data_IF_254681202642
#
_entry.id   IF_254681202642
#
_cell.length_a   1.000
_cell.length_b   1.000
_cell.length_c   1.000
_cell.angle_alpha   90.00
_cell.angle_beta   90.00
_cell.angle_gamma   90.00
#
_symmetry.space_group_name_H-M   'P 1'
#
loop_
_entity.id
_entity.type
_entity.pdbx_description
1 polymer ?
#
# COMPACT_ATOMS: atom_id res chain seq x y z
N UNK A 1 13.69 -1.44 -11.76
CA UNK A 1 12.66 -1.86 -10.24
C UNK A 1 12.06 -3.28 -10.89
N UNK A 2 12.93 -4.25 -9.68
CA UNK A 2 12.11 -5.63 -9.33
C UNK A 2 11.44 -5.50 -8.15
N UNK A 3 9.88 -6.19 -7.81
CA UNK A 3 9.41 -5.88 -6.83
C UNK A 3 8.23 -7.51 -6.86
N UNK A 4 8.26 -7.85 -5.40
CA UNK A 4 7.60 -9.14 -5.25
C UNK A 4 6.53 -8.80 -3.86
N UNK A 5 5.82 -10.30 -3.83
CA UNK A 5 4.77 -10.12 -2.73
C UNK A 5 5.41 -9.63 -1.75
N UNK A 6 4.37 -9.53 -0.55
CA UNK A 6 4.38 -9.51 0.85
C UNK A 6 3.95 -10.15 2.03
N UNK A 7 4.65 -11.02 2.85
CA UNK A 7 3.98 -11.42 3.88
C UNK A 7 3.41 -10.18 4.89
N UNK A 8 2.55 -9.73 5.75
CA UNK A 8 2.13 -9.34 6.48
C UNK A 8 1.76 -10.26 7.92
N UNK A 9 2.44 -9.79 8.71
CA UNK A 9 1.98 -10.47 10.59
C UNK A 9 1.22 -9.73 11.37
N UNK A 10 0.19 -9.83 11.89
CA UNK A 10 -0.51 -9.04 12.85
C UNK A 10 -0.94 -10.20 14.04
N UNK A 11 -0.14 -10.15 14.88
CA UNK A 11 -0.51 -10.94 16.44
C UNK A 11 -0.14 -12.36 15.66
N UNK A 12 -1.18 -12.99 16.21
CA UNK A 12 -1.22 -14.45 15.48
C UNK A 12 -1.68 -14.82 13.77
N UNK A 13 -2.22 -14.02 13.28
CA UNK A 13 -2.24 -14.13 11.94
C UNK A 13 -1.12 -13.77 10.91
N UNK A 14 -1.42 -14.21 10.24
CA UNK A 14 -0.11 -14.18 8.72
C UNK A 14 -0.97 -14.61 7.61
N UNK A 15 -1.07 -12.98 6.69
CA UNK A 15 -1.26 -13.17 5.25
C UNK A 15 -0.64 -12.12 4.06
N UNK A 16 -0.90 -13.15 3.00
CA UNK A 16 0.24 -12.86 2.16
C UNK A 16 -0.43 -11.97 0.63
N UNK A 17 0.32 -10.61 0.93
CA UNK A 17 -0.31 -9.88 -0.13
C UNK A 17 0.58 -9.38 -1.68
N UNK A 18 -0.72 -9.97 -2.64
CA UNK A 18 0.52 -10.15 -3.49
C UNK A 18 0.27 -8.55 -4.55
N UNK A 19 1.49 -8.61 -4.77
CA UNK A 19 1.89 -7.33 -5.81
C UNK A 19 1.38 -7.22 -7.18
N UNK A 20 0.33 -5.83 -7.70
CA UNK A 20 -0.03 -5.38 -9.00
C UNK A 20 0.92 -4.26 -9.21
N UNK A 21 0.97 -4.71 -10.94
CA UNK A 21 1.75 -4.50 -11.99
C UNK A 21 1.21 -2.25 -11.90
N UNK A 22 2.37 -1.27 -11.64
CA UNK A 22 1.78 -0.29 -12.32
C UNK A 22 1.21 -0.09 -13.44
N UNK A 23 -0.41 0.35 -13.51
CA UNK A 23 -0.91 0.86 -14.38
C UNK A 23 -1.27 2.29 -14.49
N UNK A 24 -1.55 2.54 -15.97
CA UNK A 24 -2.10 4.68 -16.25
C UNK A 24 -2.60 5.14 -15.16
N UNK A 25 -3.61 4.05 -14.24
CA UNK A 25 -4.56 4.70 -13.10
C UNK A 25 -4.95 3.89 -12.38
N UNK A 26 -3.00 3.81 -11.56
CA UNK A 26 -2.37 3.36 -10.50
C UNK A 26 -2.98 4.26 -9.39
N UNK A 27 -3.95 4.32 -8.48
CA UNK A 27 -4.37 5.33 -7.11
C UNK A 27 -3.13 4.73 -6.40
N UNK A 28 -3.00 4.00 -6.06
CA UNK A 28 -2.22 3.53 -4.73
C UNK A 28 -1.25 2.84 -5.00
N UNK A 29 -0.37 2.93 -4.07
CA UNK A 29 1.02 2.13 -4.33
C UNK A 29 1.05 0.52 -4.63
N UNK A 30 1.25 0.11 -6.03
CA UNK A 30 0.30 -1.15 -5.95
C UNK A 30 1.26 -2.73 -5.52
N UNK A 31 2.48 -2.07 -4.95
CA UNK A 31 3.11 -3.13 -4.63
C UNK A 31 4.21 -2.51 -3.01
N UNK A 32 4.18 -3.27 -1.99
CA UNK A 32 4.83 -2.60 -0.52
C UNK A 32 6.36 -2.39 -1.35
N UNK A 33 6.76 -0.96 -0.57
CA UNK A 33 8.08 -0.41 -0.65
C UNK A 33 9.07 -1.55 -0.18
N UNK A 34 8.57 -2.40 0.90
CA UNK A 34 9.72 -2.73 1.52
C UNK A 34 9.98 -4.05 0.48
N UNK A 35 9.27 -4.57 -0.09
CA UNK A 35 9.27 -5.87 -1.16
C UNK A 35 9.74 -5.29 -2.35
N UNK A 36 11.04 -3.91 -2.57
CA UNK A 36 11.14 -3.72 -3.74
C UNK A 36 12.75 -3.61 -3.88
N UNK A 37 13.52 -3.83 -5.01
CA UNK A 37 14.60 -3.56 -5.10
C UNK A 37 14.93 -2.83 -6.33
N UNK A 38 15.67 -1.58 -6.49
CA UNK A 38 16.00 -0.90 -7.00
C UNK A 38 16.98 -0.23 -7.69
N UNK A 39 17.39 -0.21 -9.05
CA UNK A 39 18.47 0.05 -9.39
C UNK A 39 19.36 1.28 -8.73
N UNK A 40 20.69 1.66 -8.13
CA UNK A 40 21.13 2.55 -7.50
C UNK A 40 21.20 3.88 -8.41
N UNK A 41 21.42 3.05 -10.47
CA UNK A 41 21.76 4.41 -11.34
C UNK A 41 20.06 5.10 -11.10
N UNK A 42 18.74 4.58 -11.17
CA UNK A 42 18.02 5.44 -10.87
C UNK A 42 17.87 6.83 -10.28
N UNK A 43 18.14 6.66 -8.72
CA UNK A 43 18.72 7.97 -7.74
C UNK A 43 18.88 8.99 -8.11
N UNK A 44 19.78 8.82 -9.38
CA UNK A 44 20.38 9.89 -9.99
C UNK A 44 19.88 10.40 -10.21
N UNK A 45 18.69 10.21 -11.50
CA UNK A 45 17.52 10.50 -12.05
C UNK A 45 16.28 11.67 -11.54
N UNK A 46 16.43 10.90 -10.08
CA UNK A 46 15.62 10.72 -9.17
C UNK A 46 15.54 10.34 -7.61
N UNK A 47 15.14 11.63 -6.83
CA UNK A 47 15.16 11.22 -5.07
C UNK A 47 14.09 11.27 -4.80
N UNK A 48 14.27 10.64 -3.49
CA UNK A 48 12.93 10.33 -2.66
C UNK A 48 12.21 11.99 -2.40
N UNK A 49 11.57 12.52 -2.91
CA UNK A 49 10.48 13.69 -2.28
C UNK A 49 10.76 13.86 -0.57
N UNK A 50 11.45 14.83 -0.09
CA UNK A 50 11.46 14.90 1.50
C UNK A 50 9.87 15.68 1.66
N UNK A 51 9.42 16.36 0.67
CA UNK A 51 8.30 17.09 1.05
C UNK A 51 7.19 16.28 1.06
N UNK A 52 7.20 15.18 0.68
CA UNK A 52 6.16 13.70 1.15
C UNK A 52 6.91 12.63 2.04
N UNK A 53 5.79 12.86 3.20
CA UNK A 53 6.83 12.21 4.77
C UNK A 53 6.08 11.19 4.27
N UNK A 54 5.21 10.60 3.60
CA UNK A 54 4.32 8.62 4.21
C UNK A 54 4.23 8.38 2.28
N UNK A 55 4.36 9.40 1.70
CA UNK A 55 3.63 8.93 0.05
C UNK A 55 5.31 9.11 -0.85
N UNK A 56 6.61 9.31 -0.49
CA UNK A 56 7.72 9.87 -0.98
C UNK A 56 8.04 8.58 -2.00
N UNK A 57 7.81 7.35 -1.59
CA UNK A 57 7.80 6.04 -2.61
C UNK A 57 6.90 6.05 -3.75
N UNK A 58 6.06 6.37 -3.25
CA UNK A 58 4.72 6.09 -4.43
C UNK A 58 5.32 7.92 -5.27
N UNK A 59 6.03 8.85 -4.96
CA UNK A 59 6.18 10.16 -6.03
C UNK A 59 7.41 9.11 -6.44
N UNK A 60 8.05 8.88 -6.48
CA UNK A 60 9.60 7.98 -6.30
C UNK A 60 9.23 6.95 -7.54
N UNK A 61 8.00 6.05 -7.25
CA UNK A 61 7.87 4.65 -8.22
C UNK A 61 7.02 5.30 -9.36
N UNK A 62 6.39 6.13 -9.25
CA UNK A 62 5.17 6.85 -10.16
C UNK A 62 5.97 7.41 -11.08
N UNK A 63 7.02 8.38 -10.88
CA UNK A 63 7.79 9.24 -11.72
C UNK A 63 8.52 7.95 -12.70
N UNK A 64 9.67 6.93 -12.13
CA UNK A 64 9.92 6.14 -12.98
C UNK A 64 8.85 5.50 -14.04
N UNK A 65 7.41 5.56 -13.71
CA UNK A 65 6.76 4.39 -14.10
C UNK A 65 6.28 5.21 -15.71
N UNK A 66 6.27 6.77 -15.20
CA UNK A 66 5.79 7.78 -16.59
C UNK A 66 6.90 8.02 -17.22
N UNK A 67 8.07 7.31 -16.87
CA UNK A 67 9.75 7.55 -17.89
C UNK A 67 9.32 6.41 -18.11
N UNK A 68 8.86 5.63 -18.57
CA UNK A 68 8.70 4.09 -18.64
C UNK A 68 9.68 3.11 -19.01
N UNK A 69 9.98 3.49 -17.07
CA UNK A 69 11.10 2.49 -16.42
C UNK A 69 10.79 1.61 -16.53
N UNK A 70 11.45 0.20 -16.65
CA UNK A 70 11.42 -1.70 -16.47
C UNK A 70 11.08 -1.83 -15.20
N UNK A 71 9.42 -2.40 -14.85
CA UNK A 71 9.21 -2.93 -13.55
C UNK A 71 8.84 -4.39 -13.73
N UNK A 72 9.40 -5.31 -13.00
CA UNK A 72 9.56 -6.60 -13.27
C UNK A 72 8.89 -7.10 -11.77
N UNK A 73 7.84 -7.58 -11.99
CA UNK A 73 7.55 -8.45 -11.03
C UNK A 73 7.42 -9.75 -10.83
N UNK A 74 7.61 -10.43 -9.53
CA UNK A 74 8.26 -11.56 -9.09
C UNK A 74 7.15 -12.70 -8.08
N UNK A 75 6.78 -13.51 -8.54
CA UNK A 75 5.63 -14.09 -7.80
C UNK A 75 6.23 -14.26 -6.24
N UNK A 76 7.71 -14.24 -5.59
CA UNK A 76 7.80 -14.74 -4.93
C UNK A 76 7.62 -13.74 -3.86
N UNK A 77 7.44 -13.94 -1.97
CA UNK A 77 7.44 -12.99 -1.11
C UNK A 77 8.97 -12.30 -1.02
N UNK A 78 8.66 -11.31 -0.64
CA UNK A 78 10.59 -10.37 -0.76
C UNK A 78 10.61 -10.24 0.63
N UNK A 79 9.36 -9.83 1.57
CA UNK A 79 9.69 -8.91 2.57
C UNK A 79 8.59 -9.52 3.59
N UNK A 80 8.95 -9.68 4.85
CA UNK A 80 8.09 -10.20 5.83
C UNK A 80 7.81 -8.34 6.63
N UNK A 81 6.44 -8.43 6.95
CA UNK A 81 6.65 -6.43 7.92
C UNK A 81 5.32 -6.91 8.69
N UNK A 82 5.09 -6.20 9.50
CA UNK A 82 4.52 -5.93 10.60
C UNK A 82 3.06 -5.25 10.13
N UNK A 83 1.97 -5.49 10.74
CA UNK A 83 1.05 -4.55 9.97
C UNK A 83 0.72 -3.22 11.38
N UNK A 84 0.21 -2.51 10.82
CA UNK A 84 0.17 -1.09 11.90
C UNK A 84 1.37 0.05 12.34
N UNK A 85 2.18 -0.66 11.09
CA UNK A 85 3.25 1.04 11.17
C UNK A 85 2.75 2.22 10.62
N UNK A 86 3.56 3.22 10.51
CA UNK A 86 3.05 4.57 10.41
C UNK A 86 2.51 4.82 9.74
N UNK A 87 2.70 4.54 8.81
CA UNK A 87 1.58 4.97 7.30
C UNK A 87 0.38 4.22 7.62
N UNK A 88 -0.10 3.33 8.05
CA UNK A 88 -1.45 2.51 8.61
C UNK A 88 -2.02 3.29 9.29
N UNK A 89 -1.22 3.90 10.36
CA UNK A 89 -2.20 4.75 11.70
C UNK A 89 -1.59 6.21 10.69
N UNK A 90 -2.06 6.60 9.62
CA UNK A 90 -1.84 7.78 9.66
C UNK A 90 -2.47 7.91 7.88
N UNK A 91 -3.33 6.98 7.62
CA UNK A 91 -4.28 7.19 6.61
C UNK A 91 -4.72 8.20 5.56
N UNK A 92 -5.03 9.05 6.41
CA UNK A 92 -5.32 10.64 5.88
C UNK A 92 -4.79 11.78 5.45
N UNK A 93 -3.52 11.17 6.13
CA UNK A 93 -2.18 11.95 5.64
C UNK A 93 -1.54 11.16 4.17
N UNK A 94 -1.78 10.06 4.57
CA UNK A 94 -1.13 9.17 3.00
C UNK A 94 -2.14 9.93 2.15
N UNK A 95 -3.28 9.64 2.15
CA UNK A 95 -4.30 10.07 1.16
C UNK A 95 -4.02 11.95 0.56
N UNK A 96 -3.55 12.51 1.47
CA UNK A 96 -3.42 14.09 1.18
C UNK A 96 -1.79 14.15 0.92
N UNK A 97 -0.86 13.35 0.82
CA UNK A 97 0.04 13.29 -0.07
C UNK A 97 -0.20 12.81 -1.39
N UNK A 98 -0.53 11.81 -1.45
CA UNK A 98 -1.21 10.83 -2.70
C UNK A 98 -2.05 12.20 -3.96
N UNK A 99 -2.82 12.82 -3.48
CA UNK A 99 -3.55 13.57 -4.14
C UNK A 99 -2.42 14.90 -4.75
N UNK A 100 -2.16 15.13 -3.88
CA UNK A 100 -0.76 16.07 -4.36
C UNK A 100 0.17 15.56 -5.49
N UNK A 101 0.01 14.44 -5.46
CA UNK A 101 0.97 13.36 -6.39
C UNK A 101 0.13 13.68 -7.51
N UNK A 102 -1.29 13.05 -7.90
CA UNK A 102 -1.86 13.13 -8.31
C UNK A 102 -2.03 14.05 -9.51
N UNK A 103 -2.42 15.39 -8.75
CA UNK A 103 -1.93 16.72 -9.10
C UNK A 103 -0.75 17.43 -10.19
N UNK A 104 0.08 16.76 -9.63
CA UNK A 104 1.97 16.70 -9.93
C UNK A 104 1.96 16.01 -11.33
N UNK A 105 1.40 14.74 -11.61
CA UNK A 105 1.38 14.31 -12.42
C UNK A 105 0.26 13.84 -13.79
N UNK A 106 -0.85 14.90 -13.31
CA UNK A 106 -1.97 15.08 -14.23
C UNK A 106 -2.50 13.43 -14.27
N UNK A 107 -2.45 12.87 -13.19
CA UNK A 107 -3.58 11.98 -12.71
C UNK A 107 -4.93 11.51 -13.05
N UNK A 108 -5.88 11.46 -13.97
CA UNK A 108 -7.03 11.77 -14.24
C UNK A 108 -7.76 11.42 -13.10
N UNK A 109 -8.08 12.16 -12.29
CA UNK A 109 -9.20 11.80 -10.69
C UNK A 109 -10.39 11.72 -10.71
N UNK A 110 -10.99 11.39 -12.35
CA UNK A 110 -12.50 10.97 -12.20
C UNK A 110 -12.95 10.23 -11.20
N UNK A 111 -12.30 9.26 -10.13
CA UNK A 111 -11.95 8.57 -9.19
C UNK A 111 -12.42 10.01 -8.06
N UNK A 112 -12.37 10.80 -7.95
CA UNK A 112 -12.34 11.92 -6.63
C UNK A 112 -13.52 10.55 -5.66
N UNK A 113 -14.58 9.87 -5.87
CA UNK A 113 -15.29 8.93 -5.41
C UNK A 113 -14.68 7.91 -4.07
N UNK A 114 -13.43 6.86 -5.42
CA UNK A 114 -12.92 6.23 -4.53
C UNK A 114 -12.38 7.06 -3.25
N UNK A 115 -11.11 8.00 -3.52
CA UNK A 115 -10.25 8.36 -2.52
C UNK A 115 -11.75 9.07 -1.06
N UNK A 116 -12.28 9.60 -1.53
CA UNK A 116 -13.40 10.17 -0.66
C UNK A 116 -14.53 8.95 0.16
N UNK A 117 -14.43 7.94 -0.73
CA UNK A 117 -14.60 6.82 0.33
C UNK A 117 -13.62 6.14 0.83
N UNK A 118 -13.07 5.82 0.24
CA UNK A 118 -11.11 5.49 1.33
C UNK A 118 -11.37 6.21 2.27
N UNK A 119 -11.08 7.33 2.57
CA UNK A 119 -11.02 8.50 4.12
C UNK A 119 -12.10 7.84 4.53
N UNK A 120 -13.59 8.27 4.14
CA UNK A 120 -15.10 7.59 4.89
C UNK A 120 -14.65 6.35 5.37
N UNK A 121 -14.31 5.37 4.81
CA UNK A 121 -13.82 3.99 5.12
C UNK A 121 -13.21 3.73 6.28
N UNK A 122 -11.94 4.56 6.24
CA UNK A 122 -10.95 4.31 7.13
C UNK A 122 -11.44 4.82 8.77
N UNK A 123 -12.37 6.39 8.32
CA UNK A 123 -12.89 7.12 9.96
C UNK A 123 -13.91 6.37 10.22
N UNK A 124 -14.93 5.44 9.10
CA UNK A 124 -15.57 4.64 10.20
C UNK A 124 -15.02 3.68 10.65
N UNK A 125 -14.08 2.95 10.22
CA UNK A 125 -13.50 1.36 10.46
C UNK A 125 -12.65 2.15 11.98
N UNK A 126 -11.93 3.29 11.90
CA UNK A 126 -11.40 4.03 13.31
C UNK A 126 -12.69 4.12 14.28
N UNK A 127 -13.28 4.81 14.10
CA UNK A 127 -14.69 5.00 15.33
C UNK A 127 -15.52 3.47 15.25
N UNK A 128 -15.33 2.46 14.71
CA UNK A 128 -16.02 0.96 14.81
C UNK A 128 -15.04 0.36 16.08
N UNK A 129 -13.37 0.71 15.99
CA UNK A 129 -12.97 -0.07 16.59
C UNK A 129 -12.63 0.16 18.07
N UNK A 130 -12.97 2.03 18.20
CA UNK A 130 -12.94 2.51 19.51
C UNK A 130 -14.25 1.96 19.98
N UNK A 131 -15.64 1.91 19.21
CA UNK A 131 -16.77 1.71 19.92
C UNK A 131 -16.81 0.02 20.44
N UNK A 132 -16.35 -0.92 19.35
CA UNK A 132 -16.56 -2.60 19.62
C UNK A 132 -15.16 -2.71 20.19
N UNK A 133 -14.10 -2.64 20.38
CA UNK A 133 -13.19 -2.53 21.31
C UNK A 133 -11.96 -3.54 19.97
N UNK A 134 -10.79 -4.43 20.86
CA UNK A 134 -10.50 -5.30 19.80
C UNK A 134 -10.74 -6.34 19.24
N UNK A 135 -11.65 -6.81 19.46
CA UNK A 135 -11.63 -8.64 19.34
C UNK A 135 -12.74 -8.36 18.67
N UNK A 136 -13.69 -7.51 18.01
CA UNK A 136 -14.55 -7.70 16.48
C UNK A 136 -13.73 -6.79 15.91
N UNK A 137 -13.22 -5.81 16.21
CA UNK A 137 -11.87 -4.94 14.96
C UNK A 137 -11.12 -6.58 14.18
N UNK A 138 -10.46 -7.57 14.52
CA UNK A 138 -9.87 -8.36 14.09
C UNK A 138 -10.71 -9.34 13.67
N UNK A 139 -12.08 -9.72 13.74
CA UNK A 139 -13.26 -10.37 13.17
C UNK A 139 -13.19 -9.41 11.93
N UNK A 140 -13.66 -8.47 11.77
CA UNK A 140 -13.55 -7.20 10.71
C UNK A 140 -12.84 -7.33 9.91
N UNK A 141 -11.30 -6.98 10.51
CA UNK A 141 -10.61 -7.18 9.59
C UNK A 141 -9.81 -8.95 8.62
N UNK A 142 -10.54 -9.51 9.48
CA UNK A 142 -10.18 -11.18 9.19
C UNK A 142 -11.14 -11.54 7.70
N UNK A 143 -12.56 -10.77 8.07
CA UNK A 143 -13.41 -11.22 6.73
C UNK A 143 -13.26 -9.97 5.53
N UNK A 144 -12.74 -8.95 6.03
CA UNK A 144 -12.04 -8.10 4.83
C UNK A 144 -10.75 -8.14 3.94
N UNK A 145 -9.86 -9.08 4.54
CA UNK A 145 -8.74 -9.81 3.99
C UNK A 145 -8.97 -11.16 3.29
N UNK A 146 -10.45 -11.74 3.80
CA UNK A 146 -10.92 -12.91 3.42
C UNK A 146 -11.45 -12.79 1.68
N UNK A 147 -12.23 -11.54 1.99
CA UNK A 147 -12.96 -11.11 0.59
C UNK A 147 -12.25 -10.74 -0.51
N UNK A 148 -11.08 -10.06 0.09
CA UNK A 148 -10.14 -9.36 -1.06
C UNK A 148 -8.92 -10.47 -1.90
N UNK A 149 -9.67 -11.72 -2.30
CA UNK A 149 -8.20 -12.99 -2.65
C UNK A 149 -7.50 -12.74 -2.00
N UNK A 150 -6.98 -12.33 -0.75
CA UNK A 150 -5.89 -12.74 -0.36
C UNK A 150 -5.56 -14.23 -0.23
N UNK A 151 -4.76 -15.48 -0.33
CA UNK A 151 -4.30 -16.40 0.63
C UNK A 151 -3.84 -16.13 2.12
N UNK A 152 -5.12 -16.00 2.52
CA UNK A 152 -4.56 -16.74 4.36
C UNK A 152 -4.47 -18.13 4.61
N UNK A 153 -3.25 -18.17 4.72
CA UNK A 153 -2.33 -19.49 5.14
C UNK A 153 -2.33 -18.97 6.30
N UNK A 154 -3.33 -20.05 7.19
CA UNK A 154 -3.53 -20.41 9.04
C UNK A 154 -1.93 -21.10 8.91
N UNK A 155 -1.15 -20.27 9.42
CA UNK A 155 0.16 -21.08 9.83
C UNK A 155 -0.06 -21.57 11.35
N UNK A 156 -0.68 -22.48 11.39
CA UNK A 156 -0.76 -23.09 12.65
C UNK A 156 1.04 -23.75 13.05
N UNK A 157 1.43 -22.57 13.59
CA UNK A 157 2.89 -22.86 14.42
C UNK A 157 2.49 -24.40 15.01
N UNK A 158 2.90 -25.09 14.70
CA UNK A 158 3.27 -26.48 15.84
C UNK A 158 4.73 -25.99 16.55
#
# INVERSE_FOLDING_TARGET
IVFGNTAISKNTFKYHVKSKNFRKNTYFMPFCHQSVFTKKKLFRFKKFNTNYKLASDFDFYYYNFKKNKKFLKINNIISEIEAGGFSDTNRVSVYKEYKKIYRKYNINYINVPVYFLSILYYRIGQMLKIILGNYLTNFILKVKYSHLKWIVEIVNQR
#
